data_IF_189809237277
#
_entry.id   IF_189809237277
#
_cell.length_a   1.000
_cell.length_b   1.000
_cell.length_c   1.000
_cell.angle_alpha   90.00
_cell.angle_beta   90.00
_cell.angle_gamma   90.00
#
_symmetry.space_group_name_H-M   'P 1'
#
loop_
_entity.id
_entity.type
_entity.pdbx_description
1 polymer ?
#
# COMPACT_ATOMS: atom_id res chain seq x y z
N UNK A 1 -46.87 16.84 9.31
CA UNK A 1 -46.40 18.32 10.06
C UNK A 1 -44.98 17.02 9.99
N UNK A 2 -44.05 16.54 9.68
CA UNK A 2 -42.73 15.63 9.75
C UNK A 2 -42.31 16.75 10.55
N UNK A 3 -41.67 15.67 11.99
CA UNK A 3 -40.74 16.16 12.88
C UNK A 3 -39.10 15.58 12.86
N UNK A 4 -38.78 16.74 13.39
CA UNK A 4 -37.66 16.92 13.40
C UNK A 4 -36.24 15.66 13.10
N UNK A 5 -35.53 16.28 11.72
CA UNK A 5 -34.41 15.39 11.46
C UNK A 5 -33.39 15.32 12.43
N UNK A 6 -33.22 14.03 13.14
CA UNK A 6 -32.14 13.74 14.26
C UNK A 6 -30.83 13.26 13.46
N UNK A 7 -30.47 14.49 12.90
CA UNK A 7 -28.65 13.69 12.26
C UNK A 7 -27.69 12.97 13.65
N UNK A 8 -27.71 12.32 14.13
CA UNK A 8 -26.89 11.55 14.69
C UNK A 8 -25.74 11.70 14.55
N UNK A 9 -24.51 12.42 14.89
CA UNK A 9 -23.14 12.06 14.75
C UNK A 9 -22.54 11.23 14.75
N UNK A 10 -22.21 10.32 13.54
CA UNK A 10 -21.68 8.97 14.27
C UNK A 10 -20.55 8.94 14.74
N UNK A 11 -20.32 8.47 16.19
CA UNK A 11 -18.99 8.62 16.66
C UNK A 11 -18.01 6.96 16.55
N UNK A 12 -18.21 6.93 15.83
CA UNK A 12 -17.49 5.34 14.62
C UNK A 12 -16.09 6.03 14.96
N UNK A 13 -14.94 4.93 14.80
CA UNK A 13 -13.50 5.44 15.09
C UNK A 13 -12.93 5.26 13.62
N UNK A 14 -13.91 5.17 11.99
CA UNK A 14 -14.02 5.29 10.96
C UNK A 14 -14.46 6.27 10.93
N UNK A 15 -15.63 7.15 11.26
CA UNK A 15 -15.58 8.53 11.47
C UNK A 15 -15.00 9.74 12.27
N UNK A 16 -13.34 9.17 11.48
CA UNK A 16 -12.53 10.45 11.90
C UNK A 16 -12.88 11.52 10.89
N UNK A 17 -12.81 13.20 11.39
CA UNK A 17 -13.07 13.82 10.84
C UNK A 17 -11.92 13.71 9.45
N UNK A 18 -12.29 14.04 8.40
CA UNK A 18 -11.64 13.67 7.28
C UNK A 18 -10.25 14.45 7.34
N UNK A 19 -9.25 13.84 7.63
CA UNK A 19 -7.57 14.10 7.68
C UNK A 19 -7.33 14.63 6.70
N UNK A 20 -7.25 15.51 6.59
CA UNK A 20 -6.94 16.45 5.39
C UNK A 20 -4.90 15.59 5.22
N UNK A 21 -4.88 14.56 4.55
CA UNK A 21 -3.65 14.25 4.35
C UNK A 21 -3.66 14.81 3.25
N UNK A 22 -2.27 15.82 3.77
CA UNK A 22 -2.01 16.27 2.18
C UNK A 22 -1.98 15.34 1.03
N UNK A 23 -2.62 16.00 -0.12
CA UNK A 23 -2.53 14.81 -1.19
C UNK A 23 -1.04 14.60 -1.74
N UNK A 24 -0.03 13.64 -1.07
CA UNK A 24 1.20 13.65 -1.51
C UNK A 24 1.18 12.93 -2.47
N UNK A 25 1.78 12.99 -3.46
CA UNK A 25 2.11 12.29 -4.27
C UNK A 25 2.89 10.86 -4.20
N UNK A 26 1.88 9.89 -4.60
CA UNK A 26 2.29 8.53 -4.06
C UNK A 26 3.83 8.09 -4.44
N UNK A 27 3.93 8.54 -5.53
CA UNK A 27 5.49 8.35 -6.25
C UNK A 27 6.44 9.13 -5.09
N UNK A 28 6.33 9.96 -4.78
CA UNK A 28 7.60 10.94 -4.04
C UNK A 28 7.15 10.13 -2.67
N UNK A 29 6.15 9.65 -2.02
CA UNK A 29 6.12 8.77 -1.04
C UNK A 29 7.01 8.12 -0.99
N UNK A 30 6.78 6.75 -1.49
CA UNK A 30 7.39 5.80 -2.29
C UNK A 30 8.61 6.11 -2.40
N UNK A 31 9.12 7.22 -2.82
CA UNK A 31 10.80 7.44 -3.47
C UNK A 31 11.69 7.45 -2.28
N UNK A 32 10.72 8.01 -1.01
CA UNK A 32 11.46 8.46 0.06
C UNK A 32 11.52 7.20 1.01
N UNK A 33 11.19 5.96 0.59
CA UNK A 33 11.09 4.78 1.32
C UNK A 33 12.01 3.88 0.64
N UNK A 34 13.39 3.88 1.41
CA UNK A 34 14.70 2.67 0.86
C UNK A 34 14.33 1.37 0.44
N UNK A 35 13.28 0.73 1.28
CA UNK A 35 12.99 -0.57 1.05
C UNK A 35 11.90 -0.67 -0.33
N UNK A 36 11.11 0.10 -0.33
CA UNK A 36 10.16 0.54 -1.54
C UNK A 36 10.98 0.39 -2.87
N UNK A 37 12.04 1.47 -2.64
CA UNK A 37 12.92 1.65 -3.98
C UNK A 37 13.86 0.89 -4.38
N UNK A 38 14.11 -0.13 -3.49
CA UNK A 38 14.96 -1.46 -4.18
C UNK A 38 13.83 -2.75 -4.79
N UNK A 39 12.42 -2.57 -4.14
CA UNK A 39 11.54 -3.49 -4.68
C UNK A 39 11.06 -2.84 -5.99
N UNK A 40 11.17 -1.58 -6.40
CA UNK A 40 10.48 -1.17 -7.38
C UNK A 40 11.83 -1.21 -8.71
N UNK A 41 13.22 -1.70 -8.09
CA UNK A 41 14.10 -1.29 -8.70
C UNK A 41 14.06 -2.90 -9.47
N UNK A 42 14.39 -3.44 -8.29
CA UNK A 42 14.02 -5.40 -8.94
C UNK A 42 12.91 -5.57 -9.78
N UNK A 43 11.09 -4.68 -9.63
CA UNK A 43 10.67 -5.03 -10.16
C UNK A 43 10.88 -4.43 -12.03
N UNK A 44 11.56 -3.02 -11.83
CA UNK A 44 11.86 -2.29 -13.39
C UNK A 44 12.94 -3.47 -14.00
N UNK A 45 13.89 -4.08 -13.40
CA UNK A 45 14.89 -4.84 -13.70
C UNK A 45 14.01 -6.13 -14.46
N UNK A 46 12.87 -6.56 -13.85
CA UNK A 46 12.09 -8.20 -14.06
C UNK A 46 12.84 -9.16 -12.95
N UNK A 47 13.85 -8.70 -12.62
CA UNK A 47 14.80 -9.83 -11.92
C UNK A 47 14.09 -9.66 -10.58
N UNK A 48 13.86 -10.91 -9.83
CA UNK A 48 13.37 -10.75 -8.47
C UNK A 48 14.56 -11.21 -7.90
N UNK A 49 15.02 -10.61 -6.85
CA UNK A 49 16.24 -10.85 -5.78
C UNK A 49 15.91 -12.50 -5.31
N UNK A 50 17.21 -12.85 -5.19
CA UNK A 50 17.28 -14.42 -4.29
C UNK A 50 17.30 -14.33 -2.81
N UNK A 51 16.18 -15.15 -2.80
CA UNK A 51 15.61 -15.27 -1.12
C UNK A 51 16.60 -14.81 0.13
N UNK A 52 17.74 -15.18 -0.49
CA UNK A 52 19.32 -14.61 0.48
C UNK A 52 19.55 -13.64 0.55
N UNK A 53 19.40 -12.66 -0.66
CA UNK A 53 19.77 -11.24 -0.41
C UNK A 53 18.82 -10.48 -0.14
N UNK A 54 17.46 -10.66 -0.38
CA UNK A 54 15.95 -9.83 0.44
C UNK A 54 16.12 -10.59 1.90
N UNK A 55 16.29 -11.17 2.21
CA UNK A 55 16.48 -11.90 3.60
C UNK A 55 18.27 -11.19 4.32
N UNK A 56 19.12 -11.11 3.78
CA UNK A 56 19.96 -10.34 4.28
C UNK A 56 19.85 -8.97 4.39
N UNK A 57 18.67 -8.02 3.91
CA UNK A 57 18.63 -6.75 4.15
C UNK A 57 17.60 -6.54 4.78
N UNK A 58 16.11 -6.95 5.35
CA UNK A 58 15.25 -6.57 6.54
C UNK A 58 14.55 -7.82 6.54
N UNK A 59 13.46 -7.66 7.28
CA UNK A 59 12.55 -8.54 8.20
C UNK A 59 11.39 -7.94 6.62
N UNK A 60 11.16 -6.82 6.27
CA UNK A 60 10.23 -5.91 5.61
C UNK A 60 10.16 -6.36 4.29
N UNK A 61 11.87 -6.63 3.79
CA UNK A 61 12.23 -7.16 2.60
C UNK A 61 12.11 -8.84 2.09
N UNK A 62 12.05 -9.11 3.33
CA UNK A 62 10.93 -10.76 3.33
C UNK A 62 9.98 -10.76 2.89
N UNK A 63 8.49 -9.72 3.69
CA UNK A 63 7.27 -9.93 3.22
C UNK A 63 7.07 -9.51 1.87
N UNK A 64 8.01 -8.47 1.23
CA UNK A 64 7.91 -7.89 0.09
C UNK A 64 8.39 -9.23 -1.43
N UNK A 65 9.16 -9.74 -0.78
CA UNK A 65 9.78 -10.83 -1.78
C UNK A 65 8.91 -12.25 -1.37
N UNK A 66 7.79 -12.28 -0.72
CA UNK A 66 7.23 -13.12 -0.42
C UNK A 66 5.79 -12.73 -1.10
N UNK A 67 5.50 -11.60 -1.58
CA UNK A 67 4.22 -10.85 -2.17
C UNK A 67 4.77 -10.63 -3.75
N UNK A 68 5.69 -10.84 -3.89
CA UNK A 68 6.43 -10.61 -5.52
C UNK A 68 5.28 -10.74 -6.63
N UNK A 69 4.75 -12.11 -6.46
CA UNK A 69 3.40 -12.38 -7.39
C UNK A 69 2.38 -11.69 -7.79
N UNK A 70 2.04 -11.04 -6.63
CA UNK A 70 1.17 -9.96 -6.50
C UNK A 70 1.24 -8.70 -6.66
N UNK A 71 2.73 -8.27 -6.65
CA UNK A 71 3.30 -6.63 -6.76
C UNK A 71 3.71 -6.42 -8.09
N UNK A 72 2.88 -5.35 -8.81
CA UNK A 72 3.16 -4.22 -9.96
C UNK A 72 4.01 -3.03 -9.71
N UNK A 73 4.90 -2.78 -10.78
CA UNK A 73 4.90 -1.18 -10.60
C UNK A 73 4.42 -1.30 -11.62
N UNK A 74 3.64 0.71 -11.61
CA UNK A 74 3.02 1.45 -12.91
C UNK A 74 3.26 2.67 -12.78
N UNK A 75 3.71 3.04 -13.80
CA UNK A 75 4.19 4.58 -13.70
C UNK A 75 5.02 5.15 -12.82
N UNK A 76 5.71 4.36 -11.69
CA UNK A 76 6.73 4.57 -11.12
C UNK A 76 6.33 3.88 -9.76
N UNK A 77 4.89 3.67 -9.44
CA UNK A 77 4.90 3.48 -8.15
C UNK A 77 4.47 2.25 -8.15
N UNK A 78 4.96 1.68 -7.01
CA UNK A 78 4.16 0.41 -6.91
C UNK A 78 2.59 0.12 -6.36
N UNK A 79 2.31 -0.97 -6.60
CA UNK A 79 0.97 -1.34 -6.16
C UNK A 79 1.15 -2.75 -6.27
N UNK A 80 0.21 -3.27 -5.39
CA UNK A 80 -0.30 -4.63 -4.78
C UNK A 80 -1.41 -4.81 -5.56
N UNK A 81 -1.47 -5.93 -6.40
CA UNK A 81 -2.85 -6.53 -6.48
C UNK A 81 -3.62 -7.72 -5.35
N UNK A 82 -4.67 -6.81 -5.04
CA UNK A 82 -5.45 -7.40 -3.98
C UNK A 82 -6.28 -8.21 -4.71
N UNK A 83 -6.10 -9.75 -4.59
CA UNK A 83 -7.12 -11.05 -4.65
C UNK A 83 -8.29 -10.14 -3.75
N UNK A 84 -9.56 -9.76 -4.26
CA UNK A 84 -10.76 -9.94 -3.99
C UNK A 84 -11.30 -11.41 -4.05
N UNK A 85 -11.05 -11.88 -3.21
CA UNK A 85 -11.59 -13.12 -2.54
C UNK A 85 -12.82 -12.96 -2.15
N UNK A 86 -13.84 -13.74 -3.19
CA UNK A 86 -15.54 -13.89 -2.85
C UNK A 86 -15.52 -14.43 -2.13
N UNK A 87 -15.79 -13.78 -0.84
CA UNK A 87 -16.49 -14.98 0.53
C UNK A 87 -18.13 -15.29 -0.48
N UNK A 88 -18.05 -16.42 -0.91
CA UNK A 88 -19.06 -17.20 -1.40
C UNK A 88 -20.01 -18.03 -0.13
#
# INVERSE_FOLDING_TARGET
MVAAGVIEPSDSPWAAPAVLVKKEDVQEVQERDAALVHVQSWLAAGKRPEWVDAAALDTEMRAYHSQWASQEARDGVLYRRMQVGYIS
#
